data_IF_761234132270
#
_entry.id   IF_761234132270
#
_cell.length_a   1.000
_cell.length_b   1.000
_cell.length_c   1.000
_cell.angle_alpha   90.00
_cell.angle_beta   90.00
_cell.angle_gamma   90.00
#
_symmetry.space_group_name_H-M   'P 1'
#
loop_
_entity.id
_entity.type
_entity.pdbx_description
1 polymer ?
#
# COMPACT_ATOMS: atom_id res chain seq x y z
N UNK A 1 -6.45 31.27 -34.03
CA UNK A 1 -5.37 30.96 -33.33
C UNK A 1 -5.94 29.48 -32.84
N UNK A 2 -5.54 28.49 -33.65
CA UNK A 2 -5.56 27.06 -33.60
C UNK A 2 -4.23 26.55 -32.71
N UNK A 3 -4.69 26.05 -31.49
CA UNK A 3 -3.99 25.81 -30.07
C UNK A 3 -3.95 24.54 -31.16
N UNK A 4 -2.31 23.64 -31.27
CA UNK A 4 -2.17 22.64 -31.55
C UNK A 4 -1.63 22.28 -29.81
N UNK A 5 -2.95 21.68 -29.65
CA UNK A 5 -2.79 21.16 -28.22
C UNK A 5 -1.83 19.82 -28.01
N UNK A 6 -0.50 19.85 -28.11
CA UNK A 6 0.27 19.13 -27.72
C UNK A 6 -0.07 17.88 -27.07
N UNK A 7 -0.40 16.47 -27.45
CA UNK A 7 -0.43 15.42 -26.95
C UNK A 7 0.73 14.88 -26.37
N UNK A 8 1.26 15.41 -25.15
CA UNK A 8 2.44 14.44 -24.83
C UNK A 8 2.64 12.94 -24.56
N UNK A 9 3.00 12.64 -25.12
CA UNK A 9 3.02 11.10 -24.93
C UNK A 9 3.20 9.93 -24.10
N UNK A 10 3.04 9.73 -23.41
CA UNK A 10 3.46 8.31 -22.31
C UNK A 10 3.41 6.81 -22.79
N UNK A 11 4.23 5.61 -23.13
CA UNK A 11 4.41 4.60 -23.27
C UNK A 11 5.18 3.68 -22.59
N UNK A 12 5.29 2.67 -21.93
CA UNK A 12 6.31 1.44 -21.64
C UNK A 12 6.91 1.35 -22.64
N UNK A 13 7.71 1.14 -22.81
CA UNK A 13 8.83 0.52 -23.52
C UNK A 13 9.55 -0.95 -23.43
N UNK A 14 9.37 -1.61 -22.26
CA UNK A 14 9.89 -2.39 -21.28
C UNK A 14 9.90 -2.40 -20.42
N UNK A 15 9.64 -3.73 -20.23
CA UNK A 15 9.63 -4.56 -18.69
C UNK A 15 10.53 -5.52 -18.62
N UNK A 16 11.13 -5.36 -17.32
CA UNK A 16 12.04 -6.34 -16.82
C UNK A 16 12.16 -6.91 -15.42
N UNK A 17 13.12 -7.98 -14.52
CA UNK A 17 12.87 -8.24 -13.00
C UNK A 17 12.94 -7.34 -12.26
N UNK A 18 13.53 -6.15 -12.31
CA UNK A 18 14.18 -5.18 -11.98
C UNK A 18 13.14 -3.72 -11.85
N UNK A 19 12.34 -3.43 -12.98
CA UNK A 19 11.29 -2.18 -12.82
C UNK A 19 10.86 -2.10 -14.46
N UNK A 20 10.28 -1.06 -14.99
CA UNK A 20 9.97 -0.71 -15.83
C UNK A 20 10.59 1.09 -16.81
N UNK A 21 10.74 0.16 -17.97
CA UNK A 21 11.47 0.96 -18.71
C UNK A 21 10.30 2.42 -19.23
N UNK A 22 10.18 3.41 -18.66
CA UNK A 22 8.82 4.83 -19.21
C UNK A 22 9.44 5.91 -20.65
N UNK A 23 8.49 5.75 -21.42
CA UNK A 23 9.04 7.03 -22.33
C UNK A 23 7.71 8.43 -22.43
N UNK A 24 7.86 8.93 -21.51
CA UNK A 24 7.08 10.63 -21.34
C UNK A 24 7.51 11.63 -21.66
N UNK A 25 7.05 12.06 -23.06
CA UNK A 25 7.49 13.66 -23.61
C UNK A 25 8.82 13.26 -24.14
N UNK A 26 8.87 12.21 -24.75
CA UNK A 26 10.14 11.73 -25.84
C UNK A 26 11.41 11.52 -24.78
N UNK A 27 11.14 11.85 -23.32
CA UNK A 27 12.48 10.93 -22.69
C UNK A 27 12.10 10.05 -21.54
N UNK A 28 12.90 9.30 -22.05
CA UNK A 28 13.17 7.76 -21.04
C UNK A 28 13.76 8.32 -19.09
N UNK A 29 12.44 6.89 -18.56
CA UNK A 29 12.28 6.89 -17.51
C UNK A 29 12.95 5.40 -17.08
N UNK A 30 13.31 5.05 -15.52
CA UNK A 30 13.36 3.89 -15.42
C UNK A 30 13.03 4.14 -14.20
N UNK A 31 11.44 3.28 -13.74
CA UNK A 31 11.00 3.10 -12.76
C UNK A 31 10.90 1.60 -11.88
N UNK A 32 12.15 1.77 -11.31
CA UNK A 32 12.98 0.68 -10.45
C UNK A 32 11.60 -0.19 -9.31
N UNK A 33 11.61 -1.39 -9.20
CA UNK A 33 10.69 -2.20 -8.15
C UNK A 33 11.05 -2.02 -6.96
N UNK A 34 12.79 -1.55 -6.48
CA UNK A 34 12.63 -1.10 -5.48
C UNK A 34 12.34 0.25 -5.07
N UNK A 35 12.11 1.47 -5.49
CA UNK A 35 11.66 2.71 -5.24
C UNK A 35 9.86 2.80 -5.82
N UNK A 36 9.29 1.76 -6.44
CA UNK A 36 7.62 1.48 -7.14
C UNK A 36 7.32 0.22 -6.71
N UNK A 37 7.44 -0.34 -5.54
CA UNK A 37 6.94 -1.66 -5.44
C UNK A 37 5.59 -2.24 -5.84
N UNK A 38 4.84 -1.20 -5.52
CA UNK A 38 3.63 -1.41 -5.93
C UNK A 38 3.26 -1.77 -7.56
N UNK A 39 4.33 -1.23 -8.46
CA UNK A 39 4.54 -1.30 -10.32
C UNK A 39 4.80 -3.04 -10.17
N UNK A 40 5.45 -3.79 -9.75
CA UNK A 40 5.54 -5.08 -9.68
C UNK A 40 4.43 -6.14 -9.68
N UNK A 41 3.51 -5.36 -8.74
CA UNK A 41 2.22 -5.98 -8.90
C UNK A 41 1.03 -5.56 -9.97
N UNK A 42 1.91 -5.32 -10.73
CA UNK A 42 0.71 -4.59 -11.92
C UNK A 42 0.40 -5.92 -12.69
N UNK A 43 -1.13 -6.39 -13.36
CA UNK A 43 -1.15 -7.22 -14.43
C UNK A 43 -0.46 -6.94 -15.55
N UNK A 44 -0.15 -8.13 -16.12
CA UNK A 44 1.16 -7.74 -17.47
C UNK A 44 0.06 -6.78 -18.36
N UNK A 45 -1.40 -7.55 -18.39
CA UNK A 45 -2.24 -6.46 -19.20
C UNK A 45 -2.31 -5.72 -19.03
N UNK A 46 -2.10 -4.67 -17.43
CA UNK A 46 -2.28 -3.30 -17.04
C UNK A 46 -1.34 -2.57 -17.50
N UNK A 47 0.01 -3.24 -17.10
CA UNK A 47 1.21 -2.80 -17.01
C UNK A 47 1.78 -1.40 -18.51
N UNK A 48 1.87 -1.96 -19.50
CA UNK A 48 1.05 -1.31 -20.78
C UNK A 48 -0.21 0.00 -21.08
N UNK A 49 -1.07 -0.30 -19.97
CA UNK A 49 -2.31 0.77 -20.55
C UNK A 49 -2.24 1.76 -19.72
N UNK A 50 -1.17 2.77 -19.80
CA UNK A 50 -1.21 3.97 -19.21
C UNK A 50 -1.49 5.19 -19.88
N UNK A 51 -1.86 6.58 -19.14
CA UNK A 51 -2.36 7.46 -19.52
C UNK A 51 -1.59 8.73 -19.06
N UNK A 52 -1.39 9.41 -19.90
CA UNK A 52 -0.51 11.01 -20.23
C UNK A 52 -1.30 11.65 -19.76
N UNK A 53 -1.81 12.21 -18.44
CA UNK A 53 -2.31 13.66 -17.72
C UNK A 53 -1.65 14.79 -17.60
N UNK A 54 -0.80 14.95 -18.77
CA UNK A 54 -0.62 16.15 -18.71
C UNK A 54 0.76 16.63 -17.76
N UNK A 55 1.69 17.71 -17.69
CA UNK A 55 2.64 18.50 -17.45
C UNK A 55 3.48 17.10 -16.43
N UNK A 56 4.08 16.33 -17.02
CA UNK A 56 4.72 15.24 -16.88
C UNK A 56 4.05 13.94 -15.55
N UNK A 57 2.59 14.11 -15.61
CA UNK A 57 1.59 13.10 -14.69
C UNK A 57 1.54 11.73 -15.79
N UNK A 58 0.95 10.99 -14.87
CA UNK A 58 1.19 9.38 -15.54
C UNK A 58 0.55 8.60 -15.03
N UNK A 59 -0.70 8.15 -15.30
CA UNK A 59 -1.41 7.29 -14.68
C UNK A 59 -2.12 5.81 -15.10
N UNK A 60 -1.92 4.97 -13.97
CA UNK A 60 -2.44 3.48 -14.86
C UNK A 60 -3.78 3.30 -14.16
N UNK A 61 -5.06 3.83 -15.24
CA UNK A 61 -6.30 4.27 -14.52
C UNK A 61 -6.60 2.79 -13.72
N UNK A 62 -6.79 1.51 -13.99
CA UNK A 62 -7.54 0.77 -13.58
C UNK A 62 -6.77 0.10 -11.99
N UNK A 63 -5.41 0.33 -12.38
CA UNK A 63 -4.50 -0.01 -10.47
C UNK A 63 -4.79 0.79 -9.78
N UNK A 64 -5.18 2.04 -9.95
CA UNK A 64 -5.15 3.69 -9.60
C UNK A 64 -3.82 3.90 -8.85
N UNK A 65 -2.76 3.92 -9.64
CA UNK A 65 -1.87 4.44 -9.86
C UNK A 65 -1.25 5.62 -9.81
N UNK A 66 -0.66 6.72 -9.75
CA UNK A 66 -0.25 8.02 -10.01
C UNK A 66 1.32 8.07 -10.08
N UNK A 67 2.09 8.59 -11.09
CA UNK A 67 3.17 8.75 -11.23
C UNK A 67 3.60 10.12 -11.74
N UNK A 68 4.70 10.66 -11.48
CA UNK A 68 5.05 12.50 -11.77
C UNK A 68 6.40 12.14 -12.59
N UNK A 69 6.99 12.54 -13.40
CA UNK A 69 8.50 12.90 -14.32
C UNK A 69 9.68 13.11 -13.06
N UNK A 70 9.36 13.94 -12.31
CA UNK A 70 10.24 14.49 -11.53
C UNK A 70 10.41 13.07 -10.17
N UNK A 71 9.47 12.80 -9.77
CA UNK A 71 9.93 11.66 -8.50
C UNK A 71 10.34 10.19 -9.25
N UNK A 72 10.17 10.04 -10.87
CA UNK A 72 11.10 9.32 -11.29
C UNK A 72 12.74 9.76 -12.02
N UNK A 73 13.05 11.22 -12.01
CA UNK A 73 13.94 11.73 -11.87
C UNK A 73 15.06 11.83 -10.43
N UNK A 74 13.99 11.69 -10.12
CA UNK A 74 14.59 12.00 -8.23
C UNK A 74 13.89 10.87 -7.09
N UNK A 75 13.81 9.93 -7.38
CA UNK A 75 13.63 8.67 -6.73
C UNK A 75 13.75 8.90 -5.13
N UNK A 76 15.01 9.50 -4.73
CA UNK A 76 15.46 9.76 -3.33
C UNK A 76 14.99 10.40 -2.61
N UNK A 77 14.37 11.43 -3.39
CA UNK A 77 13.83 12.79 -2.53
C UNK A 77 12.40 12.47 -2.18
N UNK A 78 11.89 11.45 -2.74
CA UNK A 78 10.37 10.43 -2.23
C UNK A 78 10.25 9.67 -2.17
N UNK A 79 11.17 9.05 -0.28
CA UNK A 79 11.34 8.11 -0.01
C UNK A 79 10.44 6.91 0.41
N UNK A 80 9.71 6.18 -0.01
CA UNK A 80 8.69 5.28 0.23
C UNK A 80 8.70 5.33 1.86
N UNK A 81 7.49 5.90 2.47
CA UNK A 81 6.78 5.61 3.89
C UNK A 81 5.68 4.80 4.31
N UNK A 82 6.04 3.57 3.40
CA UNK A 82 4.89 2.50 3.48
C UNK A 82 5.44 1.70 5.17
N UNK A 83 4.39 2.46 5.90
CA UNK A 83 4.88 1.54 7.46
C UNK A 83 4.30 0.62 7.40
N UNK A 84 5.19 -0.73 7.67
CA UNK A 84 4.15 -2.13 7.60
C UNK A 84 2.62 -1.90 9.02
N UNK A 85 1.46 -1.60 8.51
CA UNK A 85 0.54 -1.68 9.24
C UNK A 85 0.13 -2.23 10.92
N UNK A 86 1.18 -3.49 10.80
CA UNK A 86 1.11 -4.28 11.51
C UNK A 86 1.82 -3.47 13.05
N UNK A 87 2.58 -2.70 12.91
CA UNK A 87 3.44 -2.43 14.41
C UNK A 87 2.51 -1.25 14.59
N UNK A 88 2.46 -0.25 13.84
CA UNK A 88 1.27 0.96 14.91
C UNK A 88 0.27 0.48 15.19
N UNK A 89 -0.68 -0.37 14.83
CA UNK A 89 -1.79 -1.47 15.57
C UNK A 89 -1.30 -1.20 16.32
N UNK A 90 -0.53 -2.60 16.98
CA UNK A 90 0.21 -3.57 17.69
C UNK A 90 0.69 -2.18 18.62
N UNK A 91 1.75 -1.62 18.29
CA UNK A 91 2.24 -0.36 19.37
C UNK A 91 0.96 0.22 19.98
N UNK A 92 0.04 0.83 19.08
CA UNK A 92 -1.17 1.60 20.27
C UNK A 92 -1.99 0.39 20.83
N UNK A 93 -2.03 -0.85 20.16
CA UNK A 93 -3.07 -1.27 21.29
C UNK A 93 -2.15 -2.25 22.51
N UNK A 94 -1.03 -2.25 22.47
CA UNK A 94 -0.12 -2.11 23.95
C UNK A 94 -0.32 -1.09 24.57
N UNK A 95 -0.23 0.09 24.25
CA UNK A 95 0.05 1.32 24.82
C UNK A 95 -1.05 1.10 25.22
N UNK A 96 -2.92 1.10 24.74
CA UNK A 96 -3.97 1.22 25.44
C UNK A 96 -4.40 0.05 26.26
N UNK A 97 -3.91 -1.12 25.39
CA UNK A 97 -3.80 -2.25 26.47
C UNK A 97 -2.99 -2.32 28.10
N UNK A 98 -1.98 -1.86 27.97
CA UNK A 98 -1.61 -0.94 29.34
C UNK A 98 -2.19 -0.40 29.90
N UNK A 99 -3.06 0.75 29.83
CA UNK A 99 -3.68 1.90 30.24
C UNK A 99 -5.23 1.11 30.89
N UNK A 100 -4.74 -0.52 31.17
CA UNK A 100 -6.04 -0.91 31.82
C UNK A 100 -5.97 -0.05 33.64
N UNK A 101 -7.14 0.62 33.77
CA UNK A 101 -6.70 1.69 35.43
C UNK A 101 -7.14 0.35 36.05
N UNK A 102 -6.64 0.85 37.67
CA UNK A 102 -6.65 -0.40 38.52
C UNK A 102 -8.81 -0.55 38.82
N UNK A 103 -9.58 0.40 38.46
CA UNK A 103 -10.83 0.11 38.60
C UNK A 103 -11.34 -0.80 37.52
N UNK A 104 -10.56 -0.75 35.92
CA UNK A 104 -11.12 -1.54 35.12
C UNK A 104 -10.36 -3.57 35.00
N UNK A 105 -9.57 -3.22 35.83
CA UNK A 105 -8.36 -4.41 36.44
C UNK A 105 -9.13 -5.38 37.12
N UNK A 106 -9.52 -4.42 38.38
CA UNK A 106 -10.33 -5.13 39.18
C UNK A 106 -11.67 -5.27 39.19
N UNK A 107 -12.78 -4.72 38.03
CA UNK A 107 -13.64 -5.15 37.62
C UNK A 107 -13.59 -6.07 36.42
N UNK A 108 -12.71 -6.72 36.14
CA UNK A 108 -12.52 -7.92 35.05
C UNK A 108 -11.87 -9.16 36.02
N UNK A 109 -11.78 -8.74 37.11
CA UNK A 109 -11.69 -9.97 38.13
C UNK A 109 -12.61 -10.12 38.35
N UNK A 110 -13.09 -9.17 39.08
CA UNK A 110 -15.23 -9.56 39.53
C UNK A 110 -15.29 -10.22 38.87
N UNK A 111 -15.53 -10.00 37.41
CA UNK A 111 -16.15 -10.59 36.20
C UNK A 111 -15.83 -11.71 35.85
N UNK A 112 -14.44 -12.14 36.06
CA UNK A 112 -13.85 -13.26 35.65
C UNK A 112 -14.53 -14.74 36.44
N UNK A 113 -14.07 -14.18 37.62
CA UNK A 113 -15.09 -14.83 38.84
C UNK A 113 -16.44 -15.32 38.68
N UNK A 114 -17.20 -14.67 38.05
CA UNK A 114 -18.44 -14.35 37.89
C UNK A 114 -19.01 -15.84 36.69
N UNK A 115 -17.51 -16.22 36.13
CA UNK A 115 -17.96 -17.44 35.06
C UNK A 115 -18.21 -16.44 34.09
N UNK A 116 -16.69 -16.18 33.40
CA UNK A 116 -15.97 -15.56 31.91
C UNK A 116 -16.80 -16.93 31.19
N UNK A 117 -16.03 -16.73 30.14
CA UNK A 117 -16.07 -17.51 28.76
C UNK A 117 -16.61 -19.33 29.24
N UNK A 118 -17.89 -19.97 29.72
CA UNK A 118 -18.18 -21.11 29.73
C UNK A 118 -17.19 -21.78 29.48
N UNK A 119 -16.65 -23.24 30.12
CA UNK A 119 -15.94 -24.23 29.70
C UNK A 119 -16.61 -25.27 29.06
N UNK A 120 -16.95 -25.45 28.13
CA UNK A 120 -17.59 -26.66 27.11
C UNK A 120 -17.30 -27.84 27.91
N UNK A 121 -18.24 -28.25 28.48
CA UNK A 121 -18.23 -29.57 28.81
C UNK A 121 -18.29 -30.52 27.81
N UNK A 122 -17.00 -31.60 28.09
CA UNK A 122 -16.88 -32.49 27.78
C UNK A 122 -17.69 -33.66 27.76
N UNK A 123 -19.17 -33.98 27.86
CA UNK A 123 -20.01 -35.38 28.46
C UNK A 123 -19.42 -36.47 28.12
N UNK A 124 -18.48 -36.90 29.04
CA UNK A 124 -18.44 -38.57 28.95
C UNK A 124 -19.38 -39.53 28.42
N UNK A 125 -18.95 -39.72 27.28
CA UNK A 125 -20.53 -40.87 27.02
C UNK A 125 -19.55 -41.90 27.64
N UNK A 126 -20.13 -42.37 28.61
CA UNK A 126 -20.48 -43.67 28.96
C UNK A 126 -21.34 -44.44 27.88
N UNK A 127 -20.66 -45.46 27.38
CA UNK A 127 -21.94 -46.75 26.62
C UNK A 127 -21.18 -47.52 27.97
#
# INVERSE_FOLDING_TARGET
MSGINAKKHAEVKMVTPEGLYLVVEDKGFFASFANFPYLADLPSGQVFQIAYCGHGHIRWEEADIDLHTKILEHPEDFPIRMQPLKLAAAVMGRRGGSVKSIRKALSSATNGRKGGRPHKDRALALT
#
